data_IF_357557110165
#
_entry.id   IF_357557110165
#
_cell.length_a   1.000
_cell.length_b   1.000
_cell.length_c   1.000
_cell.angle_alpha   90.00
_cell.angle_beta   90.00
_cell.angle_gamma   90.00
#
_symmetry.space_group_name_H-M   'P 1'
#
loop_
_entity.id
_entity.type
_entity.pdbx_description
1 polymer ?
#
# COMPACT_ATOMS: atom_id res chain seq x y z
N UNK A 1 71.95 -27.90 -52.98
CA UNK A 1 70.77 -28.13 -52.35
C UNK A 1 69.32 -27.21 -52.23
N UNK A 2 68.48 -27.65 -53.71
CA UNK A 2 67.62 -26.10 -53.85
C UNK A 2 66.32 -26.79 -53.22
N UNK A 3 66.10 -26.23 -51.98
CA UNK A 3 64.35 -26.16 -51.23
C UNK A 3 63.40 -25.74 -52.35
N UNK A 4 62.49 -26.21 -52.73
CA UNK A 4 61.16 -26.42 -53.35
C UNK A 4 60.15 -26.07 -52.34
N UNK A 5 59.73 -24.34 -52.52
CA UNK A 5 58.77 -23.99 -51.58
C UNK A 5 57.55 -24.99 -52.12
N UNK A 6 56.91 -24.88 -51.08
CA UNK A 6 55.63 -25.93 -50.88
C UNK A 6 54.74 -25.26 -51.05
N UNK A 7 53.67 -25.47 -51.95
CA UNK A 7 52.93 -24.46 -52.73
C UNK A 7 51.60 -24.75 -51.66
N UNK A 8 50.70 -23.81 -50.76
CA UNK A 8 49.77 -24.32 -49.99
C UNK A 8 48.46 -23.94 -50.59
N UNK A 9 47.49 -24.92 -51.06
CA UNK A 9 46.29 -25.22 -51.54
C UNK A 9 45.40 -23.99 -50.63
N UNK A 10 45.18 -22.86 -51.02
CA UNK A 10 44.02 -21.73 -50.45
C UNK A 10 43.23 -22.29 -50.53
N UNK A 11 42.41 -22.02 -49.42
CA UNK A 11 40.55 -22.36 -49.33
C UNK A 11 40.30 -21.90 -50.78
N UNK A 12 39.09 -22.61 -51.08
CA UNK A 12 38.20 -22.65 -52.49
C UNK A 12 37.14 -21.48 -51.66
N UNK A 13 36.51 -20.14 -52.37
CA UNK A 13 35.85 -19.50 -52.17
C UNK A 13 34.33 -20.36 -51.76
N UNK A 14 34.00 -21.08 -52.23
CA UNK A 14 32.97 -22.43 -51.95
C UNK A 14 33.24 -23.30 -50.20
N UNK A 15 34.24 -23.44 -50.39
CA UNK A 15 34.25 -23.99 -48.27
C UNK A 15 34.24 -22.65 -47.43
N UNK A 16 35.14 -21.21 -48.00
CA UNK A 16 35.03 -20.36 -46.83
C UNK A 16 33.10 -19.90 -47.32
N UNK A 17 32.19 -20.09 -48.34
CA UNK A 17 30.82 -19.99 -47.88
C UNK A 17 30.57 -20.62 -46.93
N UNK A 18 30.45 -22.21 -47.86
CA UNK A 18 29.83 -23.27 -46.90
C UNK A 18 29.93 -23.48 -45.53
N UNK A 19 31.25 -22.39 -44.91
CA UNK A 19 31.65 -23.06 -43.41
C UNK A 19 30.92 -21.09 -42.88
N UNK A 20 30.83 -20.25 -43.58
CA UNK A 20 29.98 -19.11 -42.44
C UNK A 20 28.43 -19.18 -42.44
N UNK A 21 27.63 -20.05 -43.96
CA UNK A 21 26.59 -20.93 -43.63
C UNK A 21 26.59 -21.46 -42.58
N UNK A 22 27.33 -22.53 -42.21
CA UNK A 22 27.21 -23.34 -41.22
C UNK A 22 27.33 -22.51 -39.70
N UNK A 23 28.44 -21.81 -39.56
CA UNK A 23 28.33 -21.11 -38.31
C UNK A 23 26.72 -20.09 -37.70
N UNK A 24 26.35 -19.49 -39.19
CA UNK A 24 25.44 -18.67 -38.81
C UNK A 24 24.10 -19.55 -39.25
N UNK A 25 24.20 -20.59 -39.57
CA UNK A 25 22.73 -21.77 -38.74
C UNK A 25 22.78 -22.04 -37.21
N UNK A 26 24.31 -22.53 -37.28
CA UNK A 26 24.30 -23.26 -35.38
C UNK A 26 24.30 -21.88 -34.40
N UNK A 27 25.07 -20.29 -34.78
CA UNK A 27 24.80 -19.53 -33.77
C UNK A 27 23.70 -18.66 -33.87
N UNK A 28 22.87 -19.23 -34.59
CA UNK A 28 21.01 -18.90 -34.51
C UNK A 28 20.64 -19.56 -33.93
N UNK A 29 20.86 -21.01 -33.90
CA UNK A 29 19.80 -22.09 -32.72
C UNK A 29 20.96 -21.41 -31.70
N UNK A 30 21.90 -21.27 -31.02
CA UNK A 30 22.65 -21.14 -29.75
C UNK A 30 22.16 -19.67 -29.26
N UNK A 31 22.06 -18.96 -29.98
CA UNK A 31 21.83 -17.83 -29.63
C UNK A 31 20.18 -17.46 -29.22
N UNK A 32 19.18 -18.10 -29.82
CA UNK A 32 17.70 -18.57 -29.31
C UNK A 32 17.66 -19.40 -27.91
N UNK A 33 18.47 -20.81 -27.83
CA UNK A 33 18.74 -21.05 -27.22
C UNK A 33 19.22 -20.82 -25.73
N UNK A 34 20.38 -19.59 -25.67
CA UNK A 34 20.80 -18.88 -24.91
C UNK A 34 20.03 -17.43 -24.14
N UNK A 35 19.47 -17.23 -24.85
CA UNK A 35 18.24 -15.97 -24.23
C UNK A 35 16.83 -16.74 -23.65
N UNK A 36 16.56 -17.97 -24.02
CA UNK A 36 15.61 -18.74 -23.33
C UNK A 36 16.03 -18.89 -21.86
N UNK A 37 17.07 -19.87 -21.65
CA UNK A 37 17.60 -20.17 -20.69
C UNK A 37 18.23 -19.12 -19.58
N UNK A 38 18.29 -17.72 -20.35
CA UNK A 38 18.69 -16.78 -19.47
C UNK A 38 17.71 -16.03 -18.71
N UNK A 39 16.29 -15.80 -19.78
CA UNK A 39 14.83 -15.28 -18.99
C UNK A 39 14.73 -16.25 -18.28
N UNK A 40 14.40 -17.90 -17.86
CA UNK A 40 14.44 -18.87 -17.39
C UNK A 40 15.51 -18.38 -16.14
N UNK A 41 16.33 -18.41 -16.00
CA UNK A 41 17.27 -18.08 -14.99
C UNK A 41 17.08 -16.47 -14.22
N UNK A 42 16.74 -15.35 -14.91
CA UNK A 42 16.17 -14.24 -14.40
C UNK A 42 14.68 -14.46 -13.42
N UNK A 43 13.62 -15.01 -14.01
CA UNK A 43 12.68 -15.38 -13.56
C UNK A 43 12.59 -15.94 -12.56
N UNK A 44 13.51 -17.30 -12.44
CA UNK A 44 14.01 -17.81 -11.08
C UNK A 44 14.20 -16.80 -10.17
N UNK A 45 15.36 -16.27 -10.23
CA UNK A 45 15.84 -15.23 -9.29
C UNK A 45 14.97 -14.32 -9.05
N UNK A 46 14.25 -13.28 -9.69
CA UNK A 46 12.78 -12.45 -9.53
C UNK A 46 12.15 -13.08 -8.36
N UNK A 47 11.44 -14.53 -8.62
CA UNK A 47 10.88 -15.18 -7.66
C UNK A 47 11.39 -15.37 -5.96
N UNK A 48 12.54 -15.57 -6.31
CA UNK A 48 13.73 -15.64 -5.17
C UNK A 48 13.55 -14.42 -4.23
N UNK A 49 13.49 -13.34 -5.14
CA UNK A 49 13.44 -11.85 -4.49
C UNK A 49 12.49 -11.80 -4.10
N UNK A 50 11.77 -11.90 -4.54
CA UNK A 50 10.26 -11.39 -4.33
C UNK A 50 9.67 -12.08 -2.67
N UNK A 51 10.18 -13.81 -2.97
CA UNK A 51 9.52 -14.53 -1.69
C UNK A 51 10.33 -14.03 -0.78
N UNK A 52 12.05 -13.81 -0.67
CA UNK A 52 12.35 -12.82 0.38
C UNK A 52 12.26 -12.01 1.22
N UNK A 53 11.66 -10.71 0.00
CA UNK A 53 11.00 -9.31 0.61
C UNK A 53 9.12 -9.60 0.96
N UNK A 54 8.54 -10.76 0.41
CA UNK A 54 7.65 -10.96 0.98
C UNK A 54 7.52 -11.97 2.39
N UNK A 55 8.84 -12.60 2.67
CA UNK A 55 8.68 -12.96 4.25
C UNK A 55 8.52 -11.62 5.04
N UNK A 56 9.26 -10.55 4.89
CA UNK A 56 9.72 -10.17 5.56
C UNK A 56 8.26 -8.98 5.96
N UNK A 57 7.60 -8.80 4.82
CA UNK A 57 6.59 -8.13 4.74
C UNK A 57 5.46 -8.42 5.47
N UNK A 58 4.72 -9.92 5.05
CA UNK A 58 4.53 -10.63 6.01
C UNK A 58 4.15 -11.04 7.32
N UNK A 59 5.86 -10.86 7.54
CA UNK A 59 6.33 -11.06 9.00
C UNK A 59 5.68 -9.87 9.82
N UNK A 60 6.13 -8.54 9.09
CA UNK A 60 5.78 -7.14 9.48
C UNK A 60 4.16 -6.81 9.39
N UNK A 61 3.55 -7.42 8.19
CA UNK A 61 2.34 -7.60 8.13
C UNK A 61 1.44 -7.70 9.38
N UNK A 62 1.56 -9.71 9.59
CA UNK A 62 0.80 -10.36 10.83
C UNK A 62 1.01 -9.70 12.38
N UNK A 63 2.66 -9.02 12.35
CA UNK A 63 2.60 -8.13 13.86
C UNK A 63 1.94 -7.35 14.20
N UNK A 64 1.31 -6.25 13.00
CA UNK A 64 0.16 -5.27 13.51
C UNK A 64 -1.31 -6.31 14.37
N UNK A 65 -1.54 -7.29 13.51
CA UNK A 65 -2.27 -8.04 14.34
C UNK A 65 -2.53 -8.63 16.09
N UNK A 66 -1.69 -8.05 16.05
CA UNK A 66 -1.73 -8.72 17.91
C UNK A 66 -0.48 -7.24 18.44
N UNK A 67 0.01 -6.34 18.12
CA UNK A 67 0.36 -5.07 18.50
C UNK A 67 -0.19 -4.57 19.23
N UNK A 68 0.27 -4.32 20.23
CA UNK A 68 -0.15 -2.96 21.39
C UNK A 68 0.08 -1.89 20.68
N UNK A 69 -0.84 -0.86 20.58
CA UNK A 69 -0.75 0.47 20.14
C UNK A 69 -0.60 1.07 21.55
N UNK A 70 1.08 2.29 21.35
CA UNK A 70 1.38 3.06 22.37
C UNK A 70 -0.20 4.62 22.14
N UNK A 71 -0.89 3.97 23.51
CA UNK A 71 -2.48 5.49 23.11
C UNK A 71 -2.37 5.95 24.17
N UNK A 72 -2.34 7.21 24.38
CA UNK A 72 -2.34 8.44 25.21
C UNK A 72 -3.78 7.84 25.75
N UNK A 73 -4.14 7.58 26.99
CA UNK A 73 -5.60 7.60 27.82
C UNK A 73 -6.11 8.95 27.72
N UNK A 74 -7.29 9.31 26.61
CA UNK A 74 -7.43 10.59 27.19
C UNK A 74 -8.86 10.47 28.35
N UNK A 75 -8.41 11.58 29.47
CA UNK A 75 -9.04 11.73 30.58
C UNK A 75 -10.37 11.60 30.39
N UNK A 76 -11.22 10.95 30.70
CA UNK A 76 -13.10 10.57 30.62
C UNK A 76 -13.54 11.36 31.85
N UNK A 77 -12.92 12.22 32.71
CA UNK A 77 -13.55 13.51 33.74
C UNK A 77 -12.65 14.74 33.33
N UNK A 78 -12.22 15.16 32.44
CA UNK A 78 -12.21 16.81 31.87
C UNK A 78 -13.42 16.92 30.90
N UNK A 79 -13.47 18.24 31.63
CA UNK A 79 -14.34 19.22 30.55
C UNK A 79 -16.07 18.43 31.26
N UNK A 80 -16.37 17.71 32.07
CA UNK A 80 -17.62 17.54 32.44
C UNK A 80 -18.76 18.92 32.62
N UNK A 81 -19.90 18.35 31.87
CA UNK A 81 -20.83 19.18 31.91
C UNK A 81 -22.07 19.04 33.23
N UNK A 82 -22.35 20.25 33.67
CA UNK A 82 -23.37 19.89 34.79
C UNK A 82 -24.22 18.54 34.83
N UNK A 83 -23.87 18.12 36.15
CA UNK A 83 -24.19 16.45 35.99
C UNK A 83 -23.77 15.45 35.24
N UNK A 84 -22.93 15.70 34.92
CA UNK A 84 -21.87 14.75 34.49
C UNK A 84 -21.10 13.75 35.36
N UNK A 85 -20.46 12.83 35.78
CA UNK A 85 -19.89 12.08 36.38
C UNK A 85 -18.68 11.42 36.13
N UNK A 86 -18.63 11.09 34.90
CA UNK A 86 -17.83 10.94 33.73
C UNK A 86 -18.24 10.36 32.57
N UNK A 87 -17.28 9.96 31.77
CA UNK A 87 -17.67 9.64 30.54
C UNK A 87 -17.41 7.81 30.09
N UNK A 88 -17.95 7.30 29.56
CA UNK A 88 -17.65 5.54 28.56
C UNK A 88 -17.74 5.62 27.33
N UNK A 89 -16.70 4.87 26.96
CA UNK A 89 -16.28 4.25 25.53
C UNK A 89 -17.22 3.23 25.14
N UNK A 90 -17.93 3.41 24.00
CA UNK A 90 -18.98 1.85 23.71
C UNK A 90 -17.40 0.93 23.49
N UNK A 91 -17.54 -0.49 23.79
CA UNK A 91 -17.12 -1.24 23.17
C UNK A 91 -16.43 -1.79 21.51
N UNK A 92 -18.15 -1.02 20.78
CA UNK A 92 -17.83 -1.41 19.32
C UNK A 92 -16.82 0.38 18.85
N UNK A 93 -16.99 1.47 19.79
CA UNK A 93 -16.55 2.56 19.55
C UNK A 93 -14.75 2.23 19.95
N UNK A 94 -14.27 1.62 20.55
CA UNK A 94 -12.81 1.58 21.13
C UNK A 94 -12.26 0.66 19.81
N UNK A 95 -13.26 -0.62 19.57
CA UNK A 95 -12.27 -1.24 18.16
C UNK A 95 -12.52 -0.47 17.01
N UNK A 96 -13.27 0.62 16.84
CA UNK A 96 -13.19 1.42 15.94
C UNK A 96 -12.15 2.16 15.92
N UNK A 97 -11.79 3.41 16.90
CA UNK A 97 -10.62 3.52 17.04
C UNK A 97 -9.37 3.03 17.09
N UNK A 98 -9.47 1.71 17.44
CA UNK A 98 -8.12 0.88 17.20
C UNK A 98 -7.86 0.26 16.04
N UNK A 99 -8.77 -0.27 15.14
CA UNK A 99 -8.80 -0.24 13.94
C UNK A 99 -8.18 1.00 12.86
N UNK A 100 -8.75 2.36 13.21
CA UNK A 100 -8.47 3.36 12.74
C UNK A 100 -6.55 3.93 12.83
N UNK A 101 -6.38 4.07 14.32
CA UNK A 101 -4.74 3.86 14.66
C UNK A 101 -3.96 2.42 13.77
N UNK A 102 -4.28 1.52 14.25
CA UNK A 102 -3.53 0.06 13.24
C UNK A 102 -3.68 0.55 11.54
N UNK A 103 -4.79 0.73 11.38
CA UNK A 103 -3.94 1.50 9.46
C UNK A 103 -3.17 2.75 9.58
N UNK A 104 -3.31 3.54 10.15
CA UNK A 104 -2.34 4.37 10.26
C UNK A 104 -1.07 3.93 11.19
N UNK A 105 -1.16 3.31 11.51
CA UNK A 105 0.11 2.64 11.93
C UNK A 105 1.32 1.57 10.76
N UNK A 106 -0.09 1.01 10.18
CA UNK A 106 0.38 0.33 8.68
C UNK A 106 1.18 1.98 7.75
N UNK A 107 0.35 2.55 7.93
CA UNK A 107 1.01 3.62 7.06
C UNK A 107 2.47 4.21 7.70
N UNK A 108 2.32 4.57 8.36
CA UNK A 108 3.67 4.52 8.97
C UNK A 108 4.73 3.59 9.18
N UNK A 109 4.35 2.18 8.90
CA UNK A 109 5.67 1.48 9.15
C UNK A 109 6.27 0.64 7.50
N UNK A 110 4.94 0.51 6.66
CA UNK A 110 5.32 -0.24 5.71
C UNK A 110 4.63 1.38 4.49
N UNK A 111 4.98 2.25 4.23
CA UNK A 111 4.99 3.13 3.64
C UNK A 111 4.94 2.85 2.44
N UNK A 112 4.14 3.15 1.48
CA UNK A 112 4.30 2.73 0.25
C UNK A 112 4.02 4.17 -0.88
N UNK A 113 3.84 5.71 -0.40
CA UNK A 113 4.24 6.44 -0.51
C UNK A 113 5.54 7.47 -0.48
N UNK A 114 6.14 8.21 -0.76
CA UNK A 114 6.96 9.48 0.05
C UNK A 114 6.09 10.04 1.12
N UNK A 115 4.71 10.41 0.31
CA UNK A 115 4.26 11.57 1.49
C UNK A 115 3.29 10.87 2.80
N UNK A 116 3.99 9.15 2.97
CA UNK A 116 3.96 8.71 3.71
C UNK A 116 4.04 9.29 4.93
N UNK A 117 5.73 9.49 5.13
CA UNK A 117 6.70 10.06 5.86
C UNK A 117 6.95 11.21 5.52
N UNK A 118 6.79 12.12 4.61
CA UNK A 118 7.18 13.18 4.21
C UNK A 118 6.34 14.31 4.10
N UNK A 119 5.62 14.38 5.30
CA UNK A 119 4.71 15.56 5.46
C UNK A 119 5.39 17.10 5.11
N UNK A 120 4.73 17.65 4.30
CA UNK A 120 5.16 19.03 4.45
C UNK A 120 5.42 20.05 5.47
N UNK A 121 6.28 20.36 5.54
CA UNK A 121 6.91 21.22 6.71
C UNK A 121 6.83 20.76 8.50
N UNK A 122 6.27 19.89 8.68
CA UNK A 122 6.56 18.73 10.00
C UNK A 122 6.58 17.87 9.95
N UNK A 123 7.18 16.93 10.58
CA UNK A 123 6.94 15.46 10.83
C UNK A 123 6.02 14.74 10.68
N UNK A 124 5.59 14.02 9.95
CA UNK A 124 4.62 13.16 9.52
C UNK A 124 3.73 13.04 10.94
N UNK A 125 2.70 13.43 11.23
CA UNK A 125 1.75 13.49 12.54
C UNK A 125 1.29 12.12 12.00
N UNK A 126 1.08 11.56 13.38
CA UNK A 126 -0.50 10.24 13.41
C UNK A 126 -1.60 11.01 13.00
N UNK A 127 -2.42 10.71 12.77
CA UNK A 127 -3.90 10.83 12.62
C UNK A 127 -4.70 11.17 13.94
N UNK A 128 -5.06 12.36 14.40
CA UNK A 128 -6.05 12.60 15.17
C UNK A 128 -6.43 11.55 14.87
N UNK A 129 -7.35 10.19 16.02
CA UNK A 129 -8.45 9.76 15.81
C UNK A 129 -9.55 10.43 16.65
N UNK A 130 -10.78 10.74 16.74
CA UNK A 130 -12.07 11.01 17.17
C UNK A 130 -12.69 10.47 17.79
N UNK A 131 -12.94 9.98 18.85
CA UNK A 131 -13.71 8.93 19.39
C UNK A 131 -14.95 9.17 20.09
N UNK A 132 -16.31 8.45 20.30
CA UNK A 132 -17.21 9.23 20.54
C UNK A 132 -17.90 8.30 21.91
N UNK A 133 -17.64 9.10 23.28
CA UNK A 133 -17.39 9.34 24.26
C UNK A 133 -19.09 9.40 24.96
N UNK A 134 -20.04 8.28 25.69
CA UNK A 134 -21.42 8.54 26.44
C UNK A 134 -21.20 9.44 27.86
N UNK A 135 -22.07 9.98 28.16
CA UNK A 135 -21.61 10.60 29.08
C UNK A 135 -22.54 9.67 30.62
N UNK A 136 -22.02 9.61 31.75
CA UNK A 136 -22.30 8.82 32.52
C UNK A 136 -23.10 10.01 33.59
N UNK A 137 -24.51 9.79 33.71
CA UNK A 137 -24.88 11.24 34.51
C UNK A 137 -25.66 10.45 35.79
N UNK A 138 -26.25 11.39 36.77
CA UNK A 138 -26.38 11.62 37.79
C UNK A 138 -27.99 11.40 37.93
N UNK A 139 -28.95 11.06 38.37
CA UNK A 139 -30.29 11.07 38.22
C UNK A 139 -30.72 12.03 39.63
N UNK A 140 -31.85 12.75 39.68
CA UNK A 140 -32.26 13.44 40.69
C UNK A 140 -32.20 12.78 42.49
N UNK A 141 -32.00 11.41 42.28
CA UNK A 141 -31.88 10.80 43.76
C UNK A 141 -30.25 10.52 43.16
N UNK A 142 -29.54 11.38 42.98
CA UNK A 142 -28.08 10.94 42.95
C UNK A 142 -27.58 9.09 42.77
N UNK A 143 -28.40 8.91 41.98
CA UNK A 143 -28.14 7.49 41.60
C UNK A 143 -27.33 7.36 39.98
N UNK A 144 -26.62 6.92 39.75
CA UNK A 144 -25.51 6.61 38.09
C UNK A 144 -26.77 6.22 37.55
N UNK A 145 -26.36 6.89 36.04
CA UNK A 145 -27.46 6.73 35.35
C UNK A 145 -26.81 6.39 33.59
N UNK A 146 -26.31 5.66 33.27
CA UNK A 146 -25.83 5.18 32.06
C UNK A 146 -26.75 5.94 30.45
N UNK A 147 -25.92 6.91 30.06
CA UNK A 147 -26.57 7.37 29.02
C UNK A 147 -26.51 6.42 27.35
N UNK A 148 -25.94 5.42 27.20
CA UNK A 148 -25.28 4.65 26.42
C UNK A 148 -26.21 4.49 25.50
N UNK A 149 -27.34 4.46 25.43
CA UNK A 149 -28.63 4.31 24.07
C UNK A 149 -29.02 5.43 23.81
N UNK A 150 -28.75 6.40 24.63
CA UNK A 150 -28.73 7.85 24.05
C UNK A 150 -27.76 8.65 23.18
N UNK A 151 -27.46 8.57 22.25
CA UNK A 151 -26.60 8.66 20.78
C UNK A 151 -26.63 10.16 21.25
N UNK A 152 -27.77 10.92 20.92
CA UNK A 152 -27.64 12.47 21.15
C UNK A 152 -26.71 13.24 22.21
N UNK A 153 -26.41 12.66 23.43
CA UNK A 153 -25.88 12.70 24.83
C UNK A 153 -24.30 12.89 24.39
N UNK A 154 -23.70 11.63 23.31
CA UNK A 154 -22.61 11.69 23.34
C UNK A 154 -21.67 12.80 22.95
N UNK A 155 -20.21 12.49 23.34
CA UNK A 155 -19.56 13.54 22.72
C UNK A 155 -18.25 13.12 22.29
N UNK A 156 -17.18 14.00 21.24
CA UNK A 156 -16.16 14.15 21.10
C UNK A 156 -15.16 13.77 22.01
N UNK A 157 -13.96 12.63 21.77
CA UNK A 157 -12.93 12.75 22.65
C UNK A 157 -11.78 12.91 22.04
N UNK A 158 -10.94 13.36 21.59
CA UNK A 158 -9.80 13.47 20.99
C UNK A 158 -8.87 11.84 21.28
N UNK A 159 -7.99 10.77 20.57
CA UNK A 159 -7.06 10.14 21.02
C UNK A 159 -6.27 10.00 20.26
N UNK A 160 -5.16 10.47 20.69
CA UNK A 160 -3.91 11.02 20.04
C UNK A 160 -2.91 9.38 20.53
N UNK A 161 -2.33 9.26 19.25
CA UNK A 161 -1.25 8.02 19.39
C UNK A 161 0.13 7.99 18.65
N UNK A 162 1.35 7.71 19.61
CA UNK A 162 2.37 8.06 19.18
C UNK A 162 3.04 7.43 18.05
N UNK A 163 4.01 8.24 16.87
CA UNK A 163 4.81 8.16 16.21
C UNK A 163 5.25 6.69 16.14
N UNK A 164 5.32 5.90 14.75
CA UNK A 164 6.75 4.60 14.69
C UNK A 164 8.27 5.57 15.10
N UNK A 165 8.38 5.14 15.61
CA UNK A 165 10.10 5.25 15.33
C UNK A 165 10.64 4.56 14.22
N UNK A 166 10.11 3.98 13.35
CA UNK A 166 10.57 3.76 11.88
C UNK A 166 10.24 4.60 10.93
N UNK A 167 9.73 5.96 11.32
CA UNK A 167 9.26 6.84 10.47
C UNK A 167 10.49 8.05 10.59
N UNK A 168 11.26 7.99 11.53
CA UNK A 168 12.30 8.72 12.09
C UNK A 168 13.09 8.57 11.19
N UNK A 169 13.56 6.94 10.74
CA UNK A 169 14.71 5.85 10.02
C UNK A 169 14.47 6.23 8.37
N UNK A 170 13.00 6.29 8.45
CA UNK A 170 12.33 6.65 6.94
C UNK A 170 13.14 8.07 6.39
N UNK A 171 12.96 9.09 7.28
CA UNK A 171 13.20 10.40 6.79
C UNK A 171 14.88 10.58 7.01
N UNK A 172 15.47 10.07 7.97
CA UNK A 172 17.02 10.18 7.95
C UNK A 172 17.75 9.56 7.19
N UNK A 173 17.17 8.46 6.51
CA UNK A 173 17.81 7.91 5.04
C UNK A 173 17.33 8.62 3.98
N UNK A 174 16.28 8.93 3.84
CA UNK A 174 15.68 10.03 2.67
C UNK A 174 16.69 11.44 2.51
N UNK A 175 16.50 12.11 3.85
CA UNK A 175 17.35 13.16 3.42
C UNK A 175 19.25 12.35 3.57
N UNK A 176 19.43 11.82 4.29
CA UNK A 176 20.88 11.32 3.76
C UNK A 176 21.13 10.84 1.99
N UNK A 177 20.49 10.43 1.97
CA UNK A 177 20.03 10.01 0.29
C UNK A 177 20.66 11.40 -0.77
N UNK A 178 19.21 12.62 -0.86
CA UNK A 178 18.89 13.67 -1.04
C UNK A 178 20.05 14.45 -0.63
N UNK A 179 21.04 14.53 0.39
CA UNK A 179 22.73 15.32 0.59
C UNK A 179 23.53 15.16 -0.46
N UNK A 180 23.28 14.06 -0.73
CA UNK A 180 24.53 13.03 -2.02
C UNK A 180 23.94 13.54 -3.42
N UNK A 181 22.79 13.66 -3.83
CA UNK A 181 22.64 13.42 -5.04
C UNK A 181 22.22 14.83 -5.17
N UNK A 182 22.30 15.60 -6.95
CA UNK A 182 22.10 16.45 -7.04
C UNK A 182 20.90 16.87 -6.99
N UNK A 183 19.44 17.86 -7.01
CA UNK A 183 18.40 17.91 -6.34
C UNK A 183 17.34 17.45 -7.57
N UNK A 184 17.09 16.10 -7.55
CA UNK A 184 15.90 15.75 -8.18
C UNK A 184 14.84 16.37 -8.66
N UNK A 185 14.11 16.36 -10.04
CA UNK A 185 12.67 16.44 -10.16
C UNK A 185 11.81 16.30 -9.03
N UNK A 186 10.78 16.17 -9.12
CA UNK A 186 9.42 15.98 -9.22
C UNK A 186 8.59 14.27 -9.60
N UNK A 187 9.23 14.27 -10.78
CA UNK A 187 9.08 13.49 -11.72
C UNK A 187 9.95 12.33 -11.65
N UNK A 188 11.59 12.44 -11.06
CA UNK A 188 12.50 11.19 -11.23
C UNK A 188 11.98 10.83 -9.38
N UNK A 189 11.94 11.80 -8.32
CA UNK A 189 10.93 10.92 -6.94
C UNK A 189 10.03 10.33 -6.87
N UNK A 190 9.54 10.18 -8.19
CA UNK A 190 8.11 9.89 -8.21
C UNK A 190 7.99 8.46 -9.13
N UNK A 191 8.72 8.18 -9.62
CA UNK A 191 9.20 7.59 -10.67
C UNK A 191 9.18 5.55 -10.01
N UNK A 192 9.99 5.68 -9.23
CA UNK A 192 9.95 4.75 -8.64
C UNK A 192 9.89 4.74 -6.78
N UNK A 193 8.88 5.60 -6.23
CA UNK A 193 8.33 5.82 -5.13
C UNK A 193 7.87 4.56 -4.56
N UNK A 194 7.42 3.64 -4.85
CA UNK A 194 7.05 2.27 -4.19
C UNK A 194 8.23 1.46 -3.75
N UNK A 195 8.67 1.83 -5.32
CA UNK A 195 9.96 0.09 -5.05
C UNK A 195 11.04 1.05 -4.02
N UNK A 196 11.48 2.46 -4.34
CA UNK A 196 12.05 2.90 -3.11
C UNK A 196 11.57 2.60 -1.76
N UNK A 197 10.89 2.95 -1.54
CA UNK A 197 9.62 2.34 0.34
C UNK A 197 9.95 1.25 0.58
N UNK A 198 9.94 0.28 -0.63
CA UNK A 198 10.13 -1.32 -0.55
C UNK A 198 11.34 -1.53 0.08
N UNK A 199 12.03 -1.02 -0.67
CA UNK A 199 14.06 -1.10 0.47
C UNK A 199 13.86 -0.17 1.36
N UNK A 200 13.39 0.88 1.56
CA UNK A 200 13.41 1.40 3.07
C UNK A 200 12.82 0.50 4.21
N UNK A 201 11.76 0.16 3.42
CA UNK A 201 10.74 -1.33 4.49
C UNK A 201 11.87 -2.32 5.14
N UNK A 202 12.81 -2.53 4.10
CA UNK A 202 13.58 -3.69 4.23
C UNK A 202 15.08 -3.83 5.10
N UNK A 203 15.53 -2.54 4.81
CA UNK A 203 16.71 -1.93 5.29
C UNK A 203 16.29 -1.72 6.46
N UNK A 204 14.80 -1.16 7.33
CA UNK A 204 14.61 -0.81 8.58
C UNK A 204 14.30 -2.29 9.17
N UNK A 205 13.76 -3.53 8.63
CA UNK A 205 13.48 -4.50 9.18
C UNK A 205 14.24 -5.44 9.60
N UNK A 206 14.17 -6.45 10.36
CA UNK A 206 15.19 -7.50 11.03
C UNK A 206 14.21 -8.66 10.75
N UNK A 207 15.11 -9.63 10.15
CA UNK A 207 14.38 -11.00 10.39
C UNK A 207 15.73 -11.86 10.95
N UNK A 208 14.86 -13.26 11.80
CA UNK A 208 16.38 -13.45 12.50
C UNK A 208 17.42 -12.98 12.96
N UNK A 209 17.28 -11.81 13.35
CA UNK A 209 18.21 -10.83 14.01
C UNK A 209 19.11 -10.26 12.80
N UNK A 210 19.39 -10.95 11.51
CA UNK A 210 19.95 -9.65 10.98
C UNK A 210 19.18 -8.69 9.59
N UNK A 211 19.22 -8.22 9.24
CA UNK A 211 18.68 -6.75 8.31
C UNK A 211 17.51 -7.16 7.24
N UNK A 212 16.35 -7.41 6.89
CA UNK A 212 15.98 -7.73 6.01
C UNK A 212 16.83 -7.56 4.49
N UNK A 213 17.23 -6.29 4.43
CA UNK A 213 17.91 -6.10 3.19
C UNK A 213 19.12 -7.12 3.10
N UNK A 214 19.72 -7.68 4.02
CA UNK A 214 21.00 -8.60 3.72
C UNK A 214 20.74 -10.08 3.33
N UNK A 215 19.03 -10.29 3.16
CA UNK A 215 18.64 -11.30 2.01
C UNK A 215 18.56 -11.42 0.37
N UNK A 216 18.98 -9.74 0.39
CA UNK A 216 18.88 -9.78 -1.15
C UNK A 216 19.85 -8.97 -1.63
N UNK A 217 20.65 -9.68 -2.74
CA UNK A 217 22.09 -9.63 -3.37
C UNK A 217 22.34 -8.21 -3.88
N UNK A 218 23.33 -7.89 -3.53
CA UNK A 218 23.73 -6.33 -3.55
C UNK A 218 23.80 -6.27 -4.69
N UNK A 219 23.68 -7.03 -6.44
CA UNK A 219 23.85 -6.86 -7.60
C UNK A 219 22.20 -6.45 -8.06
N UNK A 220 21.46 -6.56 -7.02
CA UNK A 220 19.60 -6.23 -6.97
C UNK A 220 18.94 -5.40 -6.36
N UNK A 221 20.21 -4.34 -5.76
CA UNK A 221 20.13 -3.18 -5.67
C UNK A 221 20.77 -2.47 -6.28
N UNK A 222 19.96 -0.69 -6.73
CA UNK A 222 20.35 0.14 -7.72
C UNK A 222 19.61 1.61 -7.61
N UNK A 223 19.82 2.54 -8.17
CA UNK A 223 19.37 3.48 -7.93
C UNK A 223 19.23 3.70 -9.75
N UNK A 224 17.71 3.70 -9.97
CA UNK A 224 17.09 3.34 -11.76
C UNK A 224 17.07 4.74 -12.26
N UNK A 225 16.26 5.72 -11.20
CA UNK A 225 16.52 7.10 -11.77
C UNK A 225 17.27 8.66 -11.83
N UNK A 226 18.21 7.64 -10.82
CA UNK A 226 19.25 8.77 -10.47
C UNK A 226 18.83 9.74 -9.04
N UNK A 227 17.82 9.58 -8.21
CA UNK A 227 17.45 10.41 -8.01
C UNK A 227 17.98 10.22 -5.66
N UNK A 228 18.96 9.24 -5.95
CA UNK A 228 19.63 8.84 -4.78
C UNK A 228 18.91 7.80 -4.13
N UNK A 229 17.55 7.15 -4.50
CA UNK A 229 16.78 6.39 -3.21
C UNK A 229 17.29 5.25 -4.30
N UNK A 230 17.96 4.08 -3.56
CA UNK A 230 17.72 3.17 -4.37
C UNK A 230 16.50 1.94 -4.01
N UNK A 231 16.36 1.18 -5.22
CA UNK A 231 15.36 0.40 -5.31
C UNK A 231 16.01 -1.33 -5.26
N UNK A 232 14.96 -2.10 -4.90
CA UNK A 232 15.10 -3.89 -5.05
C UNK A 232 14.92 -4.07 -6.59
N UNK A 233 16.05 -4.76 -7.56
CA UNK A 233 15.60 -4.61 -9.08
C UNK A 233 15.03 -6.42 -8.85
N UNK A 234 14.91 -6.52 -10.45
CA UNK A 234 14.41 -8.00 -10.07
C UNK A 234 16.12 -8.76 -11.21
N UNK A 235 15.42 -9.49 -11.59
CA UNK A 235 16.15 -10.64 -12.42
C UNK A 235 16.76 -9.61 -14.04
N UNK A 236 15.77 -8.58 -14.45
CA UNK A 236 16.05 -7.97 -15.64
C UNK A 236 16.66 -6.60 -15.30
N UNK A 237 16.64 -6.61 -13.87
CA UNK A 237 17.24 -5.16 -13.50
C UNK A 237 16.36 -3.89 -13.23
N UNK A 238 14.82 -4.55 -13.67
CA UNK A 238 13.57 -3.41 -13.15
C UNK A 238 12.87 -3.27 -11.63
N UNK A 239 13.15 -2.12 -11.33
CA UNK A 239 12.53 -1.97 -9.99
C UNK A 239 11.29 -2.94 -9.64
N UNK A 240 10.96 -3.57 -8.06
CA UNK A 240 9.96 -4.35 -7.99
C UNK A 240 8.92 -2.93 -8.08
N UNK A 241 8.08 -2.82 -7.91
CA UNK A 241 6.96 -2.77 -7.48
C UNK A 241 6.03 -3.36 -6.31
N UNK A 242 6.01 -1.54 -5.21
CA UNK A 242 5.12 -2.10 -3.79
C UNK A 242 3.92 -1.36 -3.63
N UNK A 243 2.88 -2.05 -3.44
CA UNK A 243 1.50 -1.62 -2.99
C UNK A 243 1.42 -2.05 -1.84
N UNK A 244 0.77 -1.08 -0.67
CA UNK A 244 0.61 -1.29 0.69
C UNK A 244 -1.14 -1.89 0.43
N UNK A 245 -2.25 -1.24 -0.07
CA UNK A 245 -3.47 -1.56 -0.40
C UNK A 245 -3.99 -1.96 -1.62
N UNK A 246 -3.44 -2.90 -2.36
CA UNK A 246 -3.96 -3.34 -3.39
C UNK A 246 -5.26 -3.67 -3.98
N UNK A 247 -6.44 -2.61 -4.04
CA UNK A 247 -7.81 -2.63 -4.04
C UNK A 247 -7.81 -3.08 -5.28
N UNK A 248 -7.56 -2.57 -6.48
CA UNK A 248 -7.37 -2.62 -7.60
C UNK A 248 -7.10 -4.24 -8.15
N UNK A 249 -6.59 -4.53 -7.29
CA UNK A 249 -5.85 -6.03 -7.85
C UNK A 249 -6.23 -7.18 -8.26
N UNK A 250 -6.39 -7.91 -9.44
CA UNK A 250 -7.18 -8.85 -9.58
C UNK A 250 -5.71 -10.08 -9.54
N UNK A 251 -5.79 -10.93 -8.32
CA UNK A 251 -5.26 -11.56 -8.14
C UNK A 251 -5.62 -13.07 -8.81
N UNK A 252 -4.96 -13.53 -10.17
CA UNK A 252 -4.97 -14.39 -10.96
C UNK A 252 -5.06 -15.97 -9.78
N UNK A 253 -4.87 -16.39 -8.83
CA UNK A 253 -4.44 -17.01 -8.44
C UNK A 253 -6.19 -16.94 -6.88
N UNK A 254 -6.60 -16.47 -6.96
CA UNK A 254 -7.49 -16.41 -6.06
C UNK A 254 -7.01 -16.51 -4.43
N UNK A 255 -6.14 -16.32 -4.38
CA UNK A 255 -5.60 -16.19 -2.86
C UNK A 255 -6.01 -14.75 -2.12
N UNK A 256 -6.52 -13.85 -2.83
CA UNK A 256 -6.85 -12.33 -2.44
C UNK A 256 -8.57 -12.76 -2.63
N UNK A 257 -9.81 -13.27 -1.11
CA UNK A 257 -10.71 -13.48 -1.79
C UNK A 257 -11.44 -12.23 -0.80
N UNK A 258 -12.36 -10.96 -2.05
CA UNK A 258 -13.11 -10.19 -1.56
C UNK A 258 -14.20 -10.37 -0.43
N UNK A 259 -14.72 -11.49 -0.14
CA UNK A 259 -15.77 -11.79 0.53
C UNK A 259 -15.16 -12.06 1.88
N UNK A 260 -14.01 -12.11 2.14
CA UNK A 260 -13.28 -12.60 3.12
C UNK A 260 -13.06 -10.89 3.94
N UNK A 261 -13.79 -10.63 5.39
CA UNK A 261 -13.77 -9.05 6.13
C UNK A 261 -12.61 -9.44 6.34
N UNK A 262 -11.95 -7.70 6.35
CA UNK A 262 -10.38 -7.38 6.85
C UNK A 262 -10.37 -7.93 8.68
N UNK A 263 -8.34 -8.82 7.94
CA UNK A 263 -8.14 -9.66 9.45
C UNK A 263 -8.16 -8.24 10.41
N UNK A 264 -7.77 -6.78 10.09
CA UNK A 264 -7.46 -5.91 11.31
C UNK A 264 -8.99 -5.93 11.61
N UNK A 265 -10.17 -5.61 11.44
CA UNK A 265 -11.69 -5.66 11.70
C UNK A 265 -12.39 -6.42 12.52
N UNK A 266 -11.79 -7.32 13.59
CA UNK A 266 -12.22 -8.90 14.10
C UNK A 266 -13.64 -8.02 14.61
N UNK A 267 -14.62 -6.68 15.09
CA UNK A 267 -15.60 -6.40 15.53
C UNK A 267 -16.46 -5.78 14.41
N UNK A 268 -16.04 -5.69 12.89
CA UNK A 268 -16.87 -5.12 11.79
C UNK A 268 -17.11 -3.49 12.52
N UNK A 269 -15.97 -3.15 12.91
CA UNK A 269 -16.20 -1.64 13.51
C UNK A 269 -15.88 -0.72 12.32
N UNK A 270 -15.94 -1.03 11.30
CA UNK A 270 -15.54 0.16 10.11
C UNK A 270 -17.07 0.54 10.09
N UNK A 271 -17.19 2.10 9.53
CA UNK A 271 -18.22 2.28 9.02
C UNK A 271 -18.86 1.60 8.09
N UNK A 272 -18.46 1.00 7.09
CA UNK A 272 -18.98 0.07 6.18
C UNK A 272 -20.40 -0.60 7.08
N UNK A 273 -19.97 -1.03 8.16
CA UNK A 273 -20.78 -2.07 8.87
C UNK A 273 -21.85 -1.79 9.70
N UNK A 274 -21.81 -0.06 10.02
CA UNK A 274 -22.73 0.39 10.86
C UNK A 274 -23.54 1.09 10.58
N UNK A 275 -23.82 1.39 8.94
CA UNK A 275 -25.07 1.04 8.30
C UNK A 275 -25.93 -0.01 7.89
N UNK A 276 -27.16 0.03 8.03
CA UNK A 276 -27.60 -1.27 7.25
C UNK A 276 -27.37 -1.24 6.15
N UNK A 277 -26.91 -2.51 6.08
CA UNK A 277 -26.77 -3.12 4.86
C UNK A 277 -28.04 -3.35 3.58
N UNK A 278 -27.79 -2.77 2.51
CA UNK A 278 -28.87 -2.44 1.40
C UNK A 278 -28.12 -2.76 0.20
N UNK A 279 -28.23 -4.20 -0.31
CA UNK A 279 -28.20 -4.73 -1.08
C UNK A 279 -28.52 -3.48 -2.84
N UNK A 280 -29.43 -3.16 -2.53
CA UNK A 280 -30.43 -2.44 -3.74
C UNK A 280 -29.41 -0.97 -3.89
N UNK A 281 -28.40 -0.49 -3.28
CA UNK A 281 -27.89 1.48 -3.30
C UNK A 281 -26.16 1.25 -2.25
N UNK A 282 -25.61 0.86 -3.74
CA UNK A 282 -24.30 1.35 -3.45
C UNK A 282 -23.84 2.43 -2.19
N UNK A 283 -23.36 2.35 -1.51
CA UNK A 283 -22.91 3.42 -0.16
C UNK A 283 -21.66 4.10 -0.19
N UNK A 284 -21.51 5.48 0.42
CA UNK A 284 -20.19 5.72 -0.07
C UNK A 284 -19.64 5.28 1.33
N UNK A 285 -19.92 4.70 2.44
CA UNK A 285 -19.59 4.26 3.46
C UNK A 285 -18.46 2.39 2.79
N UNK A 286 -19.20 1.71 1.63
CA UNK A 286 -18.73 0.51 1.53
C UNK A 286 -17.20 0.91 1.01
N UNK A 287 -16.85 -0.72 0.69
CA UNK A 287 -16.08 -0.59 0.00
C UNK A 287 -16.42 -0.75 -1.69
N UNK A 288 -15.41 -0.59 -2.28
CA UNK A 288 -16.22 -1.35 -4.00
C UNK A 288 -15.08 -2.19 -4.63
N UNK A 289 -15.71 -3.35 -4.63
CA UNK A 289 -15.20 -4.29 -5.62
C UNK A 289 -14.66 -4.36 -6.97
N UNK A 290 -13.68 -3.58 -7.52
CA UNK A 290 -13.42 -3.18 -8.66
C UNK A 290 -12.72 -4.13 -10.05
N UNK A 291 -12.81 -5.73 -8.81
CA UNK A 291 -12.94 -6.49 -10.07
C UNK A 291 -14.31 -6.73 -10.58
N UNK A 292 -15.70 -7.07 -9.51
CA UNK A 292 -16.47 -7.11 -10.16
C UNK A 292 -17.78 -6.00 -10.53
N UNK A 293 -17.42 -5.53 -11.34
CA UNK A 293 -19.23 -4.77 -11.65
C UNK A 293 -18.87 -2.84 -11.20
N UNK A 294 -17.73 -2.80 -9.89
CA UNK A 294 -17.38 -2.04 -8.95
C UNK A 294 -18.73 -1.93 -7.94
N UNK A 295 -19.15 -3.38 -7.68
CA UNK A 295 -20.43 -3.07 -6.08
C UNK A 295 -19.42 -3.10 -5.01
N UNK A 296 -20.54 -2.74 -4.18
CA UNK A 296 -20.64 -2.06 -3.19
C UNK A 296 -20.18 -3.43 -2.38
N UNK A 297 -19.20 -4.00 -1.20
CA UNK A 297 -19.07 -4.59 -0.42
C UNK A 297 -18.45 -4.23 0.81
N UNK A 298 -18.95 -4.94 1.65
CA UNK A 298 -18.22 -4.73 3.00
C UNK A 298 -16.47 -4.78 2.75
N UNK A 299 -15.87 -4.12 3.95
CA UNK A 299 -14.58 -3.70 4.15
C UNK A 299 -14.19 -5.70 4.08
N UNK A 300 -13.09 -6.23 3.23
CA UNK A 300 -11.77 -6.91 3.26
C UNK A 300 -11.02 -7.41 3.03
N UNK A 301 -9.92 -8.34 3.27
CA UNK A 301 -8.58 -8.31 3.88
C UNK A 301 -7.88 -7.69 2.59
N UNK A 302 -7.03 -6.89 2.85
CA UNK A 302 -6.51 -6.41 1.93
C UNK A 302 -4.80 -6.36 2.13
N UNK A 303 -3.88 -7.24 1.89
CA UNK A 303 -2.25 -7.81 1.89
C UNK A 303 -2.04 -7.19 0.68
N UNK A 304 -0.39 -6.46 1.32
CA UNK A 304 0.70 -5.86 0.86
C UNK A 304 1.00 -6.78 -0.71
N UNK A 305 0.95 -6.05 -1.76
CA UNK A 305 1.40 -6.84 -3.41
C UNK A 305 2.95 -6.39 -3.53
N UNK A 306 3.78 -7.26 -3.81
CA UNK A 306 4.86 -7.09 -4.65
C UNK A 306 5.04 -8.01 -5.70
N UNK A 307 5.47 -7.06 -6.79
CA UNK A 307 4.87 -7.28 -8.18
C UNK A 307 6.38 -6.60 -9.10
N UNK A 308 6.90 -7.78 -10.12
CA UNK A 308 7.91 -7.91 -10.95
C UNK A 308 7.00 -7.50 -12.29
N UNK A 309 7.34 -6.63 -12.99
CA UNK A 309 7.22 -6.35 -14.70
C UNK A 309 8.11 -7.41 -15.24
N UNK A 310 8.46 -8.28 -15.17
CA UNK A 310 8.72 -9.66 -15.99
C UNK A 310 10.07 -9.16 -16.92
N UNK A 311 10.10 -9.65 -18.25
CA UNK A 311 11.27 -9.22 -19.16
C UNK A 311 10.83 -8.25 -19.93
N UNK A 312 9.55 -8.12 -20.17
CA UNK A 312 8.93 -6.78 -20.61
C UNK A 312 8.95 -5.39 -20.06
N UNK A 313 9.27 -5.33 -18.69
CA UNK A 313 9.84 -3.91 -17.88
C UNK A 313 8.26 -3.27 -17.74
N UNK A 314 7.39 -3.38 -17.91
CA UNK A 314 5.65 -2.99 -18.13
C UNK A 314 4.80 -3.50 -16.86
N UNK A 315 4.47 -3.30 -16.06
CA UNK A 315 3.47 -3.74 -14.85
C UNK A 315 2.25 -4.17 -15.70
N UNK A 316 1.48 -3.04 -16.38
CA UNK A 316 0.39 -3.12 -16.98
C UNK A 316 -0.75 -2.88 -16.16
N UNK A 317 -0.44 -2.53 -14.75
CA UNK A 317 -1.45 -2.00 -13.80
C UNK A 317 -1.12 -0.93 -13.03
N UNK A 318 -2.21 -0.16 -12.55
CA UNK A 318 -1.69 1.31 -11.89
C UNK A 318 -1.60 1.12 -10.18
N UNK A 319 0.08 1.90 -10.08
CA UNK A 319 0.35 1.95 -9.31
C UNK A 319 0.24 2.99 -7.74
N UNK A 320 -0.56 3.84 -8.56
CA UNK A 320 -0.88 4.53 -7.62
C UNK A 320 -2.96 5.12 -7.90
N UNK A 321 -3.22 5.67 -7.42
CA UNK A 321 -4.83 6.06 -7.58
C UNK A 321 -5.03 7.11 -8.88
N UNK A 322 -5.29 6.75 -10.19
CA UNK A 322 -5.78 7.54 -11.08
C UNK A 322 -6.94 8.38 -10.82
N UNK A 323 -7.62 9.65 -10.97
CA UNK A 323 -8.65 10.19 -10.95
C UNK A 323 -9.42 10.27 -12.23
N UNK A 324 -8.78 9.54 -13.49
CA UNK A 324 -9.59 9.09 -14.55
C UNK A 324 -8.51 8.28 -15.31
N UNK A 325 -9.47 6.91 -15.69
CA UNK A 325 -8.61 6.18 -16.67
C UNK A 325 -7.36 6.24 -17.70
N UNK A 326 -7.29 7.58 -17.95
CA UNK A 326 -6.89 8.24 -19.10
C UNK A 326 -5.49 8.96 -18.37
N UNK A 327 -5.01 9.54 -17.53
CA UNK A 327 -4.12 10.19 -17.00
C UNK A 327 -3.36 10.17 -15.53
N UNK A 328 -2.01 9.64 -15.16
CA UNK A 328 -1.91 9.49 -14.47
C UNK A 328 -1.83 11.06 -13.35
N UNK A 329 -2.09 10.48 -12.14
CA UNK A 329 -1.98 11.66 -10.96
C UNK A 329 -1.05 12.80 -10.99
N UNK A 330 -1.18 14.17 -11.03
CA UNK A 330 -0.24 14.93 -11.10
C UNK A 330 0.41 15.13 -9.83
N UNK A 331 0.09 14.64 -9.04
CA UNK A 331 0.54 14.81 -7.50
C UNK A 331 0.57 13.33 -6.54
N UNK A 332 1.21 12.78 -5.63
CA UNK A 332 1.05 11.97 -4.92
C UNK A 332 0.09 12.12 -4.12
N UNK A 333 -1.19 10.90 -4.07
CA UNK A 333 -2.35 11.00 -3.13
C UNK A 333 -1.67 10.19 -2.17
N UNK A 334 -2.24 11.24 -1.06
CA UNK A 334 -1.83 10.98 0.70
C UNK A 334 -3.38 10.01 0.97
N UNK A 335 -3.15 8.90 1.53
CA UNK A 335 -4.11 8.10 2.10
C UNK A 335 -4.60 8.72 3.75
N UNK A 336 -3.92 9.46 4.05
CA UNK A 336 -4.43 10.29 5.35
C UNK A 336 -5.37 11.79 4.82
N UNK A 337 -5.31 11.93 3.71
CA UNK A 337 -6.22 13.13 3.58
C UNK A 337 -7.43 12.60 2.55
N UNK A 338 -8.12 11.86 3.62
CA UNK A 338 -9.38 11.57 3.52
C UNK A 338 -10.23 11.85 4.61
N UNK A 339 -10.34 12.62 4.58
CA UNK A 339 -11.23 13.03 5.65
C UNK A 339 -12.80 12.51 6.01
N UNK A 340 -12.97 11.71 6.86
CA UNK A 340 -14.72 10.78 6.92
C UNK A 340 -15.28 12.14 7.79
N UNK A 341 -16.83 12.32 7.37
CA UNK A 341 -17.85 13.23 7.97
C UNK A 341 -18.36 12.68 9.27
N UNK A 342 -17.48 12.34 10.57
CA UNK A 342 -18.35 12.42 11.59
C UNK A 342 -18.69 13.87 12.38
N UNK A 343 -20.09 14.08 12.42
CA UNK A 343 -20.42 15.46 12.68
C UNK A 343 -19.90 16.09 14.39
N UNK A 344 -18.74 16.07 13.83
CA UNK A 344 -18.74 17.27 14.83
C UNK A 344 -18.79 18.69 14.54
N UNK A 345 -20.00 18.75 15.13
CA UNK A 345 -20.88 20.28 15.14
C UNK A 345 -20.19 20.91 14.22
N UNK A 346 -21.01 21.56 12.69
CA UNK A 346 -20.52 22.72 12.25
C UNK A 346 -21.95 23.49 12.64
N UNK A 347 -20.83 24.55 13.21
CA UNK A 347 -21.71 25.99 13.37
C UNK A 347 -22.42 25.97 14.96
N UNK A 348 -21.65 26.18 16.17
CA UNK A 348 -21.83 26.86 17.02
C UNK A 348 -22.95 26.53 18.07
N UNK A 349 -24.17 25.86 17.46
CA UNK A 349 -25.06 24.80 18.19
C UNK A 349 -24.55 24.21 19.41
N UNK A 350 -25.28 23.98 20.51
CA UNK A 350 -24.91 23.54 21.47
C UNK A 350 -23.79 22.05 21.54
N UNK A 351 -22.63 22.10 22.63
CA UNK A 351 -22.17 20.45 22.72
C UNK A 351 -23.41 19.28 23.09
N UNK A 352 -23.58 18.17 22.20
CA UNK A 352 -24.10 16.96 22.42
C UNK A 352 -25.35 17.15 21.98
N UNK A 353 -25.54 16.85 20.64
CA UNK A 353 -26.39 16.25 19.92
C UNK A 353 -26.46 15.63 18.69
N UNK A 354 -25.16 15.43 18.60
CA UNK A 354 -24.71 15.05 17.07
C UNK A 354 -23.99 13.73 16.89
N UNK A 355 -23.83 13.10 18.30
CA UNK A 355 -22.77 12.18 18.34
C UNK A 355 -23.45 10.57 17.63
N UNK A 356 -23.25 10.26 16.38
CA UNK A 356 -23.82 8.66 16.19
C UNK A 356 -22.19 8.32 15.50
N UNK A 357 -21.90 6.73 16.46
CA UNK A 357 -20.78 5.95 16.10
C UNK A 357 -21.22 5.17 14.62
N UNK A 358 -22.00 5.94 13.85
CA UNK A 358 -22.34 5.32 12.40
C UNK A 358 -21.86 6.87 11.62
N UNK A 359 -21.86 6.53 10.08
CA UNK A 359 -21.88 7.92 9.40
C UNK A 359 -22.88 8.66 9.04
N UNK A 360 -22.43 9.63 8.79
CA UNK A 360 -23.35 10.56 8.39
C UNK A 360 -24.08 10.77 7.03
N UNK A 361 -24.85 10.68 6.43
CA UNK A 361 -24.93 10.97 4.80
C UNK A 361 -24.11 11.94 3.81
N UNK A 362 -23.28 11.25 3.37
CA UNK A 362 -21.70 11.91 2.42
C UNK A 362 -20.22 12.42 2.79
N UNK A 363 -19.37 12.31 2.26
CA UNK A 363 -18.02 12.26 2.99
C UNK A 363 -17.75 13.69 2.68
N UNK A 364 -17.51 14.74 3.55
CA UNK A 364 -16.87 16.05 3.15
C UNK A 364 -15.75 16.51 3.67
N UNK A 365 -15.02 17.43 2.43
CA UNK A 365 -14.17 17.97 2.48
C UNK A 365 -13.31 18.86 3.97
N UNK A 366 -14.18 18.84 4.55
CA UNK A 366 -14.50 19.98 5.84
C UNK A 366 -14.62 19.02 6.79
N UNK A 367 -14.38 18.02 7.17
CA UNK A 367 -13.97 17.16 8.62
C UNK A 367 -12.89 17.36 9.19
N UNK A 368 -12.74 17.84 10.46
CA UNK A 368 -11.60 17.43 10.94
C UNK A 368 -11.19 16.16 11.40
N UNK A 369 -12.10 14.98 10.74
CA UNK A 369 -11.66 13.64 11.48
C UNK A 369 -10.82 13.09 9.80
N UNK A 370 -9.34 12.80 10.47
CA UNK A 370 -8.85 12.02 9.09
C UNK A 370 -8.49 10.52 9.42
N UNK A 371 -8.93 10.22 8.34
CA UNK A 371 -9.03 8.40 8.26
C UNK A 371 -8.09 8.11 7.18
N UNK A 372 -6.74 7.19 7.35
CA UNK A 372 -5.69 6.06 6.62
C UNK A 372 -7.07 5.18 6.15
N UNK A 373 -7.67 5.67 4.99
CA UNK A 373 -8.56 4.72 3.84
C UNK A 373 -7.91 3.74 3.20
N UNK A 374 -7.41 2.47 3.26
CA UNK A 374 -6.94 1.66 2.86
C UNK A 374 -8.05 1.54 1.22
N UNK A 375 -8.95 1.61 1.50
CA UNK A 375 -10.27 1.03 0.41
C UNK A 375 -10.56 2.86 -0.47
N UNK A 376 -9.86 3.51 -0.27
CA UNK A 376 -9.67 5.00 -1.07
C UNK A 376 -11.00 5.27 -1.68
N UNK A 377 -12.47 5.17 -0.78
CA UNK A 377 -13.69 5.22 -0.89
C UNK A 377 -13.91 6.78 -1.12
N UNK A 378 -13.46 7.78 -0.45
CA UNK A 378 -13.56 9.34 -1.31
C UNK A 378 -12.91 9.81 -2.15
N UNK A 379 -11.73 8.97 -2.85
CA UNK A 379 -10.98 9.37 -3.82
C UNK A 379 -11.87 8.88 -4.86
N UNK A 380 -12.65 7.45 -4.88
CA UNK A 380 -13.78 7.19 -5.81
C UNK A 380 -14.92 7.86 -5.97
N UNK A 381 -16.00 8.74 -4.84
CA UNK A 381 -16.52 9.33 -4.63
C UNK A 381 -16.21 10.55 -5.36
N UNK A 382 -15.33 11.47 -5.79
CA UNK A 382 -14.90 12.46 -6.04
C UNK A 382 -14.51 12.06 -7.71
N UNK A 383 -14.00 10.94 -7.68
CA UNK A 383 -13.71 10.56 -8.88
C UNK A 383 -13.80 9.35 -9.58
N UNK A 384 -15.49 9.32 -9.99
CA UNK A 384 -16.43 8.26 -10.13
C UNK A 384 -15.50 7.21 -11.48
N UNK A 385 -14.97 8.01 -12.30
CA UNK A 385 -14.16 6.95 -13.37
C UNK A 385 -12.73 7.09 -12.74
N UNK A 386 -12.29 6.40 -11.73
CA UNK A 386 -11.15 6.76 -11.28
C UNK A 386 -10.46 5.15 -11.20
N UNK A 387 -9.16 4.98 -11.57
CA UNK A 387 -8.36 3.53 -11.25
C UNK A 387 -8.16 3.68 -9.70
N UNK A 388 -7.58 2.30 -9.34
CA UNK A 388 -7.48 2.00 -7.91
C UNK A 388 -6.01 1.46 -8.01
N UNK A 389 -5.04 1.48 -6.90
CA UNK A 389 -3.46 0.80 -7.18
C UNK A 389 -3.89 -0.63 -7.20
N UNK A 390 -3.43 -1.12 -8.17
CA UNK A 390 -3.43 -3.07 -8.27
C UNK A 390 -4.64 -3.20 -9.56
N UNK A 391 -5.15 -2.04 -10.25
CA UNK A 391 -6.04 -2.29 -11.13
C UNK A 391 -5.56 -2.58 -12.75
N UNK A 392 -6.25 -3.01 -13.10
CA UNK A 392 -5.25 -2.84 -14.71
C UNK A 392 -5.66 -2.28 -15.95
N UNK A 393 -4.52 -1.54 -16.37
CA UNK A 393 -4.88 -0.41 -16.83
C UNK A 393 -5.18 -0.76 -18.36
N UNK A 394 -6.04 0.06 -19.19
CA UNK A 394 -6.80 -0.37 -20.12
C UNK A 394 -6.03 -0.33 -21.30
N UNK A 395 -6.19 -0.83 -22.32
CA UNK A 395 -5.46 -1.76 -24.18
C UNK A 395 -4.68 -3.01 -24.02
N UNK A 396 -4.43 -3.40 -25.01
CA UNK A 396 -3.77 -4.00 -25.34
C UNK A 396 -2.39 -4.13 -24.70
N UNK A 397 -2.08 -3.39 -25.30
CA UNK A 397 -0.49 -3.33 -24.66
C UNK A 397 -0.49 -3.66 -22.85
N UNK A 398 -1.04 -2.79 -22.71
CA UNK A 398 -1.27 -3.32 -20.75
C UNK A 398 -1.86 -4.97 -20.84
N UNK A 399 -2.42 -5.49 -21.53
CA UNK A 399 -2.97 -6.67 -21.33
C UNK A 399 -1.76 -7.95 -21.84
N UNK A 400 -1.16 -7.33 -22.26
CA UNK A 400 0.47 -7.90 -22.73
C UNK A 400 1.43 -7.90 -21.87
N UNK A 401 1.63 -6.71 -21.45
CA UNK A 401 2.36 -6.30 -19.92
C UNK A 401 1.74 -7.01 -18.63
N UNK A 402 0.96 -8.07 -18.77
CA UNK A 402 0.67 -8.87 -17.60
C UNK A 402 0.79 -9.94 -17.65
N UNK A 403 1.36 -10.52 -18.70
CA UNK A 403 1.78 -12.18 -19.16
C UNK A 403 2.74 -12.70 -18.14
N UNK A 404 4.19 -12.05 -18.52
CA UNK A 404 4.96 -12.08 -17.91
C UNK A 404 4.96 -11.70 -15.85
N UNK A 405 4.45 -11.04 -15.55
CA UNK A 405 4.40 -10.25 -14.44
C UNK A 405 4.37 -11.85 -12.89
N UNK A 406 5.38 -11.42 -12.00
CA UNK A 406 5.09 -12.45 -10.52
C UNK A 406 5.24 -11.48 -9.54
N UNK A 407 4.04 -11.80 -8.94
CA UNK A 407 3.48 -11.21 -7.79
C UNK A 407 4.00 -12.53 -6.89
N UNK A 408 3.91 -11.82 -5.61
CA UNK A 408 3.96 -12.47 -4.23
C UNK A 408 3.19 -13.36 -4.42
N UNK A 409 1.79 -13.23 -4.47
CA UNK A 409 0.55 -13.63 -4.31
C UNK A 409 0.38 -14.78 -5.18
N UNK A 410 0.82 -14.97 -6.17
CA UNK A 410 0.79 -16.13 -7.27
C UNK A 410 2.08 -16.91 -6.99
N UNK A 411 2.93 -16.75 -6.16
CA UNK A 411 4.04 -17.47 -5.85
C UNK A 411 3.58 -18.19 -4.38
N UNK A 412 2.43 -17.61 -3.69
CA UNK A 412 1.99 -18.23 -2.32
C UNK A 412 1.16 -19.16 -2.70
N UNK A 413 0.53 -19.52 -3.87
CA UNK A 413 -0.52 -20.35 -4.28
C UNK A 413 0.36 -21.34 -4.81
N UNK A 414 1.72 -21.54 -5.19
CA UNK A 414 2.62 -22.41 -5.54
C UNK A 414 3.20 -23.36 -4.33
N UNK A 415 3.51 -22.96 -3.21
CA UNK A 415 3.47 -23.76 -2.23
C UNK A 415 2.49 -24.73 -1.74
#
# INVERSE_FOLDING_TARGET
>A
MIRTPKIRSGFTLVEILVVIVIIGLMGGMVLAAVRGVTNTARASRTRTIIAACDSVIQEQYESYKYRPLPVEIPTLRQSLRTGELSREVLATEAARARLVMMRDLQRMEMPDRLVDFLSVGTSPTPCVVTAAASPVMLDASNNIVGMRSNRGSRMALNVVHDQSPKVSNYLARYNAALARTPTPTAAELRANEGAECLYMIMANSFVGGSPGIASIPSSNIGDTDGDGLPEILDGWGVPLAFIRWPIGYFDPSGTVDPNVPDDFDLFRADFAYAEMYDASTPKTSDAIDVNNANAAVKPWALRPLIISAGGDGSLGIATEPYPSAATPPATSISYSDTAFAIPTNSGGAAVGEGFMGVEFDGRSQISPYQFPDPYLRRFREINPNSLFPGQALLGTDAAESRVDNISNLSLQATQ
#
